data_IF_120672851841
#
_entry.id   IF_120672851841
#
_cell.length_a   1.000
_cell.length_b   1.000
_cell.length_c   1.000
_cell.angle_alpha   90.00
_cell.angle_beta   90.00
_cell.angle_gamma   90.00
#
_symmetry.space_group_name_H-M   'P 1'
#
loop_
_entity.id
_entity.type
_entity.pdbx_description
1 polymer ?
#
# COMPACT_ATOMS: atom_id res chain seq x y z
N UNK A 1 11.48 12.57 24.89
CA UNK A 1 10.34 12.49 26.01
C UNK A 1 9.22 12.16 26.15
N UNK A 2 8.26 11.16 26.28
CA UNK A 2 7.31 10.88 26.11
C UNK A 2 6.33 11.75 27.20
N UNK A 3 4.98 12.40 26.12
CA UNK A 3 4.18 13.26 27.04
C UNK A 3 3.50 12.26 27.51
N UNK A 4 2.73 12.55 29.16
CA UNK A 4 2.08 12.45 29.80
C UNK A 4 0.89 12.95 29.90
N UNK A 5 -0.45 12.27 29.43
CA UNK A 5 -1.75 12.49 29.46
C UNK A 5 -2.05 11.88 30.88
N UNK A 6 -2.99 12.86 30.87
CA UNK A 6 -4.00 12.68 32.67
C UNK A 6 -5.22 12.74 32.46
N UNK A 7 -5.98 11.28 33.12
CA UNK A 7 -7.72 11.54 33.26
C UNK A 7 -7.23 11.73 35.14
N UNK A 8 -8.61 13.05 35.64
CA UNK A 8 -8.75 12.63 36.81
C UNK A 8 -9.77 12.26 37.30
N UNK A 9 -9.64 11.24 38.03
CA UNK A 9 -10.99 10.28 38.44
C UNK A 9 -11.93 11.42 39.86
N UNK A 10 -13.31 10.86 39.82
CA UNK A 10 -14.06 11.48 40.62
C UNK A 10 -13.87 10.95 42.30
N UNK A 11 -13.65 9.46 42.26
CA UNK A 11 -13.19 8.39 43.43
C UNK A 11 -11.88 8.92 44.40
N UNK A 12 -11.09 9.34 43.86
CA UNK A 12 -10.06 9.33 44.55
C UNK A 12 -8.86 10.37 44.24
N UNK A 13 -9.55 11.55 43.75
CA UNK A 13 -8.86 12.71 43.19
C UNK A 13 -7.99 12.76 42.30
N UNK A 14 -7.44 11.38 41.94
CA UNK A 14 -5.95 11.02 41.69
C UNK A 14 -6.07 11.08 39.99
N UNK A 15 -5.08 10.92 39.54
CA UNK A 15 -4.53 11.18 38.20
C UNK A 15 -4.05 9.46 37.70
N UNK A 16 -4.67 9.30 37.12
CA UNK A 16 -4.34 8.41 36.01
C UNK A 16 -3.62 8.87 34.93
N UNK A 17 -1.93 7.89 34.54
CA UNK A 17 -1.07 8.45 33.61
C UNK A 17 -1.11 7.87 32.65
N UNK A 18 -1.25 8.28 31.03
CA UNK A 18 -0.90 7.90 30.72
C UNK A 18 0.60 8.29 29.67
N UNK A 19 1.30 7.25 29.21
CA UNK A 19 2.26 7.75 28.39
C UNK A 19 2.17 7.84 27.34
N UNK A 20 2.15 8.78 26.38
CA UNK A 20 2.62 8.30 25.11
C UNK A 20 3.86 8.83 24.47
N UNK A 21 4.31 8.52 23.66
CA UNK A 21 5.73 8.58 22.69
C UNK A 21 5.59 9.80 22.59
N UNK A 22 7.00 10.33 22.32
CA UNK A 22 7.41 12.13 21.85
C UNK A 22 6.82 12.22 20.69
N UNK A 23 6.61 10.87 19.90
CA UNK A 23 6.81 10.71 18.38
C UNK A 23 4.94 10.62 17.58
N UNK A 24 4.51 10.65 19.25
CA UNK A 24 2.86 10.09 18.61
C UNK A 24 2.53 11.58 18.00
N UNK A 25 1.78 11.43 16.62
CA UNK A 25 0.67 12.30 15.90
C UNK A 25 0.88 14.14 16.33
N UNK A 26 1.39 14.76 16.02
CA UNK A 26 1.39 16.22 16.04
C UNK A 26 2.02 16.64 17.11
N UNK A 27 3.04 16.24 17.59
CA UNK A 27 3.83 17.23 19.18
C UNK A 27 4.09 18.17 19.18
N UNK A 28 4.14 18.98 18.17
CA UNK A 28 3.96 20.51 18.58
C UNK A 28 2.90 20.74 19.44
N UNK A 29 3.11 21.70 20.52
CA UNK A 29 2.12 22.00 21.07
C UNK A 29 1.46 23.19 20.36
N UNK A 30 0.82 22.64 19.37
CA UNK A 30 -0.08 24.14 18.71
C UNK A 30 -1.16 23.46 18.58
N UNK A 31 -2.04 24.04 18.86
CA UNK A 31 -4.13 23.99 18.73
C UNK A 31 -4.12 23.13 17.84
N UNK A 32 -4.65 21.95 18.13
CA UNK A 32 -5.41 21.53 17.13
C UNK A 32 -4.29 19.60 16.64
N UNK A 33 -3.35 19.70 17.38
CA UNK A 33 -2.60 18.45 17.47
C UNK A 33 -3.44 17.01 18.56
N UNK A 34 -2.99 16.09 18.07
CA UNK A 34 -4.04 15.03 18.42
C UNK A 34 -3.91 14.51 20.25
N UNK A 35 -2.63 14.66 20.02
CA UNK A 35 -2.08 14.73 21.93
C UNK A 35 -2.67 16.10 22.52
N UNK A 36 -3.18 16.93 22.10
CA UNK A 36 -4.13 18.07 22.61
C UNK A 36 -5.54 17.56 22.70
N UNK A 37 -6.04 17.50 21.36
CA UNK A 37 -7.27 16.86 21.29
C UNK A 37 -7.68 15.63 21.98
N UNK A 38 -6.74 14.42 22.28
CA UNK A 38 -6.52 13.38 23.49
C UNK A 38 -6.58 13.67 24.76
N UNK A 39 -6.07 15.22 25.16
CA UNK A 39 -5.71 15.64 26.07
C UNK A 39 -6.98 16.26 26.85
N UNK A 40 -7.80 17.05 25.76
CA UNK A 40 -8.59 17.86 26.04
C UNK A 40 -10.12 16.50 26.13
N UNK A 41 -9.96 15.29 25.59
CA UNK A 41 -11.07 14.32 25.75
C UNK A 41 -10.83 13.80 27.09
N UNK A 42 -10.06 13.46 27.42
CA UNK A 42 -9.34 12.72 28.95
C UNK A 42 -9.88 13.85 30.14
N UNK A 43 -9.82 14.67 30.11
CA UNK A 43 -10.26 16.18 30.75
C UNK A 43 -11.72 16.36 30.63
N UNK A 44 -12.32 16.02 29.83
CA UNK A 44 -13.88 16.33 29.32
C UNK A 44 -14.49 14.87 30.19
N UNK A 45 -13.74 13.82 30.02
CA UNK A 45 -14.30 12.83 30.83
C UNK A 45 -14.14 12.54 31.75
N UNK A 46 -13.14 13.19 32.50
CA UNK A 46 -12.65 13.81 33.74
C UNK A 46 -14.19 14.33 34.27
N UNK A 47 -14.40 15.06 33.58
CA UNK A 47 -15.57 16.14 34.50
C UNK A 47 -16.74 15.41 34.67
N UNK A 48 -16.78 14.72 33.41
CA UNK A 48 -17.94 13.70 33.03
C UNK A 48 -18.23 12.91 34.37
N UNK A 49 -16.93 11.82 34.69
CA UNK A 49 -17.28 11.31 35.90
C UNK A 49 -17.38 12.23 37.33
N UNK A 50 -16.58 12.96 37.58
CA UNK A 50 -16.73 14.41 38.41
C UNK A 50 -18.30 14.24 38.67
N UNK A 51 -18.77 14.76 37.44
CA UNK A 51 -20.61 15.33 37.04
C UNK A 51 -21.12 14.08 37.95
N UNK A 52 -20.75 12.88 37.69
CA UNK A 52 -21.75 11.38 37.95
C UNK A 52 -22.39 11.31 36.21
N UNK A 53 -22.22 11.70 35.69
CA UNK A 53 -22.95 10.96 34.15
C UNK A 53 -22.14 10.04 33.54
N UNK A 54 -20.79 9.75 34.06
CA UNK A 54 -20.30 8.49 33.26
C UNK A 54 -19.68 7.35 34.67
N UNK A 55 -19.88 5.88 34.82
CA UNK A 55 -19.86 5.18 35.52
C UNK A 55 -17.93 5.12 35.11
N UNK A 56 -17.12 4.84 36.49
CA UNK A 56 -15.66 3.96 36.18
C UNK A 56 -15.50 3.14 37.19
N UNK A 57 -14.43 2.16 36.44
CA UNK A 57 -13.61 1.17 36.85
C UNK A 57 -12.60 1.17 36.84
N UNK A 58 -11.75 0.93 37.64
CA UNK A 58 -10.38 0.70 37.79
C UNK A 58 -9.73 -0.55 38.03
N UNK A 59 -9.30 -1.56 37.39
CA UNK A 59 -8.73 -2.67 37.44
C UNK A 59 -7.53 -2.89 37.66
N UNK A 60 -6.35 -2.68 38.84
CA UNK A 60 -5.21 -3.29 38.85
C UNK A 60 -5.08 -4.52 39.18
N UNK A 61 -4.72 -4.96 37.59
CA UNK A 61 -4.47 -6.61 36.87
C UNK A 61 -3.04 -6.22 37.67
N UNK A 62 -2.33 -5.54 38.41
CA UNK A 62 -0.91 -6.29 38.80
C UNK A 62 -0.95 -6.53 40.21
N UNK A 63 -2.02 -5.90 40.97
CA UNK A 63 -2.45 -5.80 42.62
C UNK A 63 -3.39 -6.84 42.74
N UNK A 64 -4.19 -7.23 41.53
CA UNK A 64 -5.22 -8.44 41.61
C UNK A 64 -6.52 -7.37 42.37
N UNK A 65 -6.62 -6.16 41.95
CA UNK A 65 -8.16 -5.43 42.90
C UNK A 65 -8.79 -4.67 42.15
N UNK A 66 -9.99 -4.72 42.00
CA UNK A 66 -10.70 -4.02 40.82
C UNK A 66 -11.47 -3.08 41.91
N UNK A 67 -11.53 -1.75 41.30
CA UNK A 67 -12.59 -0.45 42.26
C UNK A 67 -13.60 0.18 41.27
N UNK A 68 -14.91 0.12 41.41
CA UNK A 68 -15.81 0.17 40.69
C UNK A 68 -16.89 1.38 41.22
N UNK A 69 -17.07 2.15 40.97
CA UNK A 69 -18.27 3.29 41.10
C UNK A 69 -19.07 3.40 40.50
N UNK A 70 -20.74 3.04 40.68
CA UNK A 70 -21.59 3.47 40.54
C UNK A 70 -21.83 1.75 39.81
N UNK A 71 -23.11 1.28 39.49
CA UNK A 71 -22.52 -0.41 38.86
C UNK A 71 -22.53 -0.02 37.00
N UNK A 72 -22.35 -1.15 36.73
CA UNK A 72 -21.26 -1.50 35.50
C UNK A 72 -22.22 -1.47 34.22
N UNK A 73 -23.26 -0.76 34.54
CA UNK A 73 -24.36 -0.91 33.73
C UNK A 73 -24.88 0.42 33.04
N UNK A 74 -24.34 1.37 33.96
CA UNK A 74 -25.02 2.61 32.81
C UNK A 74 -24.15 3.07 31.61
N UNK A 75 -25.17 3.22 30.60
CA UNK A 75 -24.61 2.95 28.96
C UNK A 75 -23.77 4.64 29.36
N UNK A 76 -22.62 3.98 28.26
CA UNK A 76 -21.73 5.62 28.39
C UNK A 76 -20.32 5.13 29.57
N UNK A 77 -20.10 4.23 30.21
CA UNK A 77 -19.02 3.96 31.19
C UNK A 77 -18.11 3.34 30.83
N UNK A 78 -16.36 4.25 31.71
CA UNK A 78 -15.58 3.75 31.36
C UNK A 78 -14.54 2.67 32.61
N UNK A 79 -13.52 2.16 31.32
CA UNK A 79 -13.14 1.07 32.78
C UNK A 79 -11.61 0.99 32.09
N UNK A 80 -10.72 1.38 33.10
CA UNK A 80 -9.32 1.37 33.33
C UNK A 80 -8.76 0.15 33.58
N UNK A 81 -7.40 -0.51 32.53
CA UNK A 81 -6.99 -1.53 33.30
C UNK A 81 -4.97 -0.99 33.35
N UNK A 82 -5.16 -1.22 34.70
CA UNK A 82 -3.71 -0.85 35.25
C UNK A 82 -3.15 -1.63 35.91
N UNK A 83 -1.73 -1.02 36.38
CA UNK A 83 -0.48 -1.20 37.29
C UNK A 83 -0.90 -0.23 38.62
N UNK A 84 -1.93 0.52 38.39
CA UNK A 84 -1.81 1.48 39.65
C UNK A 84 -3.18 1.30 40.34
N UNK A 85 -2.65 1.43 41.82
CA UNK A 85 -4.44 0.82 42.49
C UNK A 85 -4.78 2.24 42.70
N UNK A 86 -6.18 2.05 43.69
CA UNK A 86 -6.94 3.56 43.60
C UNK A 86 -6.23 4.00 44.60
N UNK A 87 -5.28 4.29 45.08
CA UNK A 87 -4.42 5.12 45.89
C UNK A 87 -3.35 5.90 45.44
N UNK A 88 -3.23 5.32 43.84
CA UNK A 88 -2.10 5.91 42.97
C UNK A 88 -0.68 5.08 42.83
N UNK A 89 -0.77 4.29 43.65
CA UNK A 89 0.00 3.81 43.83
C UNK A 89 0.67 2.43 42.76
N UNK A 90 2.15 2.46 41.91
CA UNK A 90 2.43 1.72 41.12
C UNK A 90 2.43 0.77 41.69
N UNK A 91 2.44 -0.73 41.21
CA UNK A 91 2.75 -1.77 41.31
C UNK A 91 3.95 -1.86 39.98
N UNK A 92 5.02 -2.49 40.25
CA UNK A 92 6.36 -2.48 39.37
C UNK A 92 6.54 -4.28 38.97
N UNK A 93 6.66 -3.92 37.99
CA UNK A 93 6.96 -4.98 37.00
C UNK A 93 5.88 -5.14 35.82
N UNK A 94 6.43 -6.07 35.33
CA UNK A 94 5.06 -6.75 34.01
C UNK A 94 4.32 -6.93 34.29
N UNK A 95 3.00 -6.96 33.78
CA UNK A 95 1.78 -7.83 33.90
C UNK A 95 1.41 -9.01 32.64
N UNK A 96 0.79 -9.80 33.27
CA UNK A 96 -0.18 -10.81 31.57
C UNK A 96 -0.89 -11.51 32.07
N UNK A 97 -2.05 -11.24 31.39
CA UNK A 97 -3.16 -11.70 31.43
C UNK A 97 -4.36 -11.39 30.53
N UNK A 98 -5.52 -12.40 30.76
CA UNK A 98 -6.77 -12.04 29.89
C UNK A 98 -7.86 -11.42 30.42
N UNK A 99 -8.31 -10.29 30.14
CA UNK A 99 -10.00 -9.92 30.52
C UNK A 99 -10.41 -9.18 29.76
N UNK A 100 -11.70 -9.17 29.88
CA UNK A 100 -12.69 -8.89 29.01
C UNK A 100 -13.64 -7.30 29.69
N UNK A 101 -13.42 -6.60 28.51
CA UNK A 101 -14.56 -5.54 28.74
C UNK A 101 -15.74 -5.46 29.00
N UNK A 102 -16.10 -4.85 30.25
CA UNK A 102 -17.80 -4.73 31.28
C UNK A 102 -18.52 -4.48 29.81
N UNK A 103 -19.77 -4.92 29.98
CA UNK A 103 -20.65 -4.87 29.12
C UNK A 103 -21.34 -3.25 29.45
N UNK A 104 -21.45 -2.60 28.26
CA UNK A 104 -21.88 -0.78 28.16
C UNK A 104 -20.76 -0.48 28.44
N UNK A 105 -19.98 -0.45 28.79
CA UNK A 105 -18.36 0.36 28.62
C UNK A 105 -18.56 0.85 27.66
N UNK A 106 -18.32 2.24 27.18
CA UNK A 106 -17.44 2.84 25.57
C UNK A 106 -16.43 3.06 25.45
N UNK A 107 -15.59 3.65 26.76
CA UNK A 107 -14.30 3.79 27.06
C UNK A 107 -13.75 3.10 27.36
N UNK A 108 -12.59 2.26 27.06
CA UNK A 108 -11.44 1.13 27.62
C UNK A 108 -9.85 1.98 27.41
N UNK A 109 -9.25 2.05 28.49
CA UNK A 109 -7.84 2.26 28.77
C UNK A 109 -7.22 1.12 29.08
N UNK A 110 -5.71 0.78 28.25
CA UNK A 110 -4.50 -0.01 29.10
C UNK A 110 -3.47 0.53 29.33
N UNK A 111 -3.51 0.53 30.11
CA UNK A 111 -1.61 1.29 30.96
C UNK A 111 -1.39 0.20 31.83
N UNK A 112 -0.73 -0.66 31.86
CA UNK A 112 0.17 -1.41 32.62
C UNK A 112 1.56 -2.03 31.71
N UNK A 113 2.49 -1.49 32.09
CA UNK A 113 3.64 -2.32 31.20
C UNK A 113 3.28 -3.76 30.68
N UNK A 114 3.83 -4.67 29.60
CA UNK A 114 3.49 -5.98 29.70
C UNK A 114 2.29 -6.60 28.31
N UNK A 115 2.08 -7.73 28.88
CA UNK A 115 1.24 -8.19 27.28
C UNK A 115 -0.04 -8.26 27.68
N UNK A 116 -1.26 -7.71 27.70
CA UNK A 116 -2.20 -7.79 28.37
C UNK A 116 -3.13 -8.01 27.01
N UNK A 117 -4.29 -8.89 27.14
CA UNK A 117 -4.94 -9.81 26.28
C UNK A 117 -6.70 -9.03 26.52
N UNK A 118 -7.13 -8.28 25.40
CA UNK A 118 -8.56 -7.97 25.80
C UNK A 118 -9.36 -8.30 24.80
N UNK A 119 -10.39 -8.66 25.65
CA UNK A 119 -11.79 -9.09 24.76
C UNK A 119 -12.65 -7.75 24.77
N UNK A 120 -13.24 -7.13 23.28
CA UNK A 120 -14.18 -6.27 23.46
C UNK A 120 -16.10 -6.54 23.84
N UNK A 121 -16.49 -5.75 23.70
CA UNK A 121 -17.64 -5.61 24.37
C UNK A 121 -19.02 -5.30 23.68
N UNK A 122 -18.47 -4.83 22.37
CA UNK A 122 -19.38 -4.53 20.87
C UNK A 122 -20.15 -3.15 21.27
N UNK A 123 -20.18 -2.23 22.37
CA UNK A 123 -20.08 -1.12 22.60
C UNK A 123 -19.17 0.06 22.94
N UNK A 124 -18.01 -0.48 23.11
CA UNK A 124 -17.02 0.10 22.82
C UNK A 124 -16.45 1.17 21.92
N UNK A 125 -16.42 2.21 21.87
CA UNK A 125 -16.16 3.82 21.04
C UNK A 125 -14.94 4.31 21.05
N UNK A 126 -14.33 4.17 22.17
CA UNK A 126 -12.37 4.74 22.29
C UNK A 126 -12.08 3.92 23.31
N UNK A 127 -11.25 3.13 22.46
CA UNK A 127 -9.69 2.76 23.34
C UNK A 127 -8.32 2.96 23.24
N UNK A 128 -7.77 3.45 24.45
CA UNK A 128 -6.44 4.06 24.55
C UNK A 128 -5.80 2.95 25.50
N UNK A 129 -4.53 2.43 24.33
CA UNK A 129 -3.36 1.39 24.68
C UNK A 129 -2.08 2.53 25.14
N UNK A 130 -1.86 2.75 26.08
CA UNK A 130 -0.51 3.45 26.48
C UNK A 130 0.80 2.50 25.92
N UNK A 131 2.01 3.63 25.82
CA UNK A 131 3.29 3.41 25.55
C UNK A 131 4.27 2.24 25.93
N UNK A 132 3.65 1.78 26.96
CA UNK A 132 4.74 0.50 27.86
C UNK A 132 2.95 -0.55 27.95
N UNK A 133 2.21 -0.63 27.04
CA UNK A 133 1.58 -1.88 27.03
C UNK A 133 1.32 -2.44 25.65
N UNK A 134 1.34 -3.78 25.63
CA UNK A 134 1.84 -4.73 24.64
C UNK A 134 0.07 -5.28 24.18
N UNK A 135 -1.07 -4.56 23.70
CA UNK A 135 -2.16 -5.26 23.88
C UNK A 135 -2.65 -5.69 22.99
N UNK A 136 -3.39 -6.87 23.03
CA UNK A 136 -4.01 -8.01 21.92
C UNK A 136 -5.35 -7.59 22.23
N UNK A 137 -5.97 -6.36 22.00
CA UNK A 137 -7.58 -6.51 21.66
C UNK A 137 -8.50 -7.22 20.32
N UNK A 138 -9.52 -7.47 21.15
CA UNK A 138 -10.49 -8.40 19.95
C UNK A 138 -11.72 -7.78 20.32
N UNK A 139 -11.87 -7.34 18.96
CA UNK A 139 -13.33 -6.84 18.97
C UNK A 139 -13.84 -7.18 17.55
N UNK A 140 -14.80 -8.34 18.16
CA UNK A 140 -15.60 -9.17 17.32
C UNK A 140 -16.95 -8.58 17.69
N UNK A 141 -17.46 -8.20 18.42
CA UNK A 141 -18.85 -7.91 18.10
C UNK A 141 -18.92 -6.38 18.33
N UNK A 142 -20.17 -6.12 17.52
CA UNK A 142 -20.29 -4.71 17.23
C UNK A 142 -20.06 -3.24 17.38
N UNK A 143 -20.38 -2.53 16.34
CA UNK A 143 -20.25 -0.58 16.26
C UNK A 143 -18.31 -0.41 16.39
N UNK A 144 -18.46 0.97 16.10
CA UNK A 144 -17.27 1.39 15.85
C UNK A 144 -16.33 1.79 16.96
N UNK A 145 -15.13 1.34 16.63
CA UNK A 145 -14.07 2.66 17.83
C UNK A 145 -13.17 2.95 16.91
N UNK A 146 -12.79 3.93 18.12
CA UNK A 146 -10.87 4.98 17.43
C UNK A 146 -10.23 4.25 18.19
N UNK A 147 -9.14 3.78 18.19
CA UNK A 147 -8.23 2.89 19.08
C UNK A 147 -6.97 3.70 18.74
N UNK A 148 -6.23 3.49 20.00
CA UNK A 148 -5.28 4.70 19.95
C UNK A 148 -4.10 3.49 20.98
N UNK A 149 -2.86 2.86 20.06
CA UNK A 149 -2.16 1.87 19.82
C UNK A 149 -0.83 3.22 20.31
N UNK A 150 -0.73 3.93 21.29
CA UNK A 150 0.51 5.23 21.56
C UNK A 150 1.49 4.46 21.76
N UNK A 151 2.28 3.41 21.64
CA UNK A 151 3.22 2.66 21.52
C UNK A 151 3.32 1.20 21.90
N UNK A 152 4.41 0.61 22.42
CA UNK A 152 4.25 -0.63 22.87
C UNK A 152 4.22 -1.94 21.18
N UNK A 153 3.80 -3.19 21.25
CA UNK A 153 3.79 -4.03 20.10
C UNK A 153 2.43 -4.57 20.36
N UNK A 154 1.15 -3.95 19.83
CA UNK A 154 -0.39 -4.25 20.11
C UNK A 154 -0.64 -5.26 19.06
N UNK A 155 -1.41 -6.12 19.26
CA UNK A 155 -2.11 -6.78 18.16
C UNK A 155 -3.69 -6.86 18.44
N UNK A 156 -4.21 -5.44 17.38
CA UNK A 156 -5.38 -4.96 17.31
C UNK A 156 -6.22 -6.13 16.33
N UNK A 157 -7.65 -6.76 16.61
CA UNK A 157 -8.49 -7.18 15.82
C UNK A 157 -9.54 -6.92 16.02
N UNK A 158 -10.07 -6.54 14.79
CA UNK A 158 -11.57 -5.80 14.36
C UNK A 158 -12.11 -6.45 13.39
N UNK A 159 -13.30 -7.17 13.81
CA UNK A 159 -13.91 -8.57 13.02
C UNK A 159 -15.59 -8.16 12.75
N UNK A 160 -16.06 -6.79 13.64
CA UNK A 160 -17.93 -6.84 13.39
C UNK A 160 -17.67 -6.35 12.17
N UNK A 161 -19.47 -6.64 11.50
CA UNK A 161 -20.15 -6.31 10.45
C UNK A 161 -20.47 -4.97 10.52
N UNK A 162 -19.98 -3.97 9.30
CA UNK A 162 -20.62 -2.88 9.30
C UNK A 162 -19.76 -1.85 10.14
N UNK A 163 -18.55 -2.31 11.08
CA UNK A 163 -18.17 -1.29 12.07
C UNK A 163 -17.11 -0.26 10.71
N UNK A 164 -16.63 0.68 11.90
CA UNK A 164 -15.83 1.60 11.03
C UNK A 164 -14.91 2.22 11.71
N UNK A 165 -13.81 1.36 11.60
CA UNK A 165 -12.76 1.05 12.71
C UNK A 165 -11.54 2.24 12.58
N UNK A 166 -11.38 3.25 13.31
CA UNK A 166 -10.15 3.83 13.04
C UNK A 166 -9.15 3.62 14.67
N UNK A 167 -7.58 3.06 13.94
CA UNK A 167 -6.30 2.75 14.61
C UNK A 167 -5.26 3.53 14.24
N UNK A 168 -4.79 4.85 15.64
CA UNK A 168 -3.87 5.17 15.44
C UNK A 168 -2.76 4.55 16.21
N UNK A 169 -1.43 4.79 15.12
CA UNK A 169 -0.60 3.24 15.50
C UNK A 169 1.05 4.33 15.86
N UNK A 170 1.59 4.10 16.15
CA UNK A 170 2.59 4.35 16.90
C UNK A 170 3.99 3.42 17.59
N UNK A 171 3.88 2.71 17.33
CA UNK A 171 4.53 0.95 17.98
C UNK A 171 4.85 0.57 17.30
N UNK A 172 4.81 -0.72 17.51
CA UNK A 172 5.69 -1.79 16.62
C UNK A 172 3.97 -2.92 16.85
N UNK A 173 2.56 -2.26 15.52
CA UNK A 173 1.16 -2.55 15.56
C UNK A 173 1.51 -3.80 14.31
N UNK A 174 0.48 -5.02 14.61
CA UNK A 174 -0.42 -5.36 13.69
C UNK A 174 -2.02 -4.79 13.96
N UNK A 175 -2.36 -4.56 13.03
CA UNK A 175 -3.78 -4.32 12.76
C UNK A 175 -4.62 -5.12 11.64
N UNK A 176 -5.52 -5.41 12.26
CA UNK A 176 -6.21 -6.33 11.18
C UNK A 176 -8.07 -6.05 11.79
N UNK A 177 -8.44 -6.33 10.16
CA UNK A 177 -9.51 -5.44 10.14
C UNK A 177 -10.29 -7.06 8.89
N UNK A 178 -11.20 -7.64 9.42
CA UNK A 178 -11.81 -8.84 8.93
C UNK A 178 -13.07 -8.58 9.35
N UNK A 179 -14.13 -7.58 9.47
CA UNK A 179 -15.49 -7.43 9.20
C UNK A 179 -15.78 -7.38 7.85
N UNK A 180 -17.28 -7.04 7.97
CA UNK A 180 -17.83 -7.45 6.21
C UNK A 180 -18.18 -5.58 6.00
N UNK A 181 -17.91 -4.68 4.84
CA UNK A 181 -18.92 -3.96 4.90
C UNK A 181 -18.63 -2.34 6.16
N UNK A 182 -17.42 -2.48 6.38
CA UNK A 182 -17.37 -1.37 7.08
C UNK A 182 -15.97 -0.74 6.02
N UNK A 183 -15.92 1.02 6.61
CA UNK A 183 -14.24 1.90 6.36
C UNK A 183 -13.50 2.34 7.85
N UNK A 184 -12.77 1.77 7.21
CA UNK A 184 -11.52 1.13 7.89
C UNK A 184 -10.55 2.25 8.20
N UNK A 185 -9.93 2.86 9.31
CA UNK A 185 -8.95 3.96 8.98
C UNK A 185 -8.02 3.60 9.70
N UNK A 186 -6.04 3.29 9.36
CA UNK A 186 -5.21 3.53 10.23
C UNK A 186 -4.30 4.60 9.50
N UNK A 187 -3.42 5.41 10.86
CA UNK A 187 -3.07 6.02 10.70
C UNK A 187 -1.85 5.74 11.78
N UNK A 188 -0.59 5.45 10.88
CA UNK A 188 0.37 5.35 11.46
C UNK A 188 1.37 6.26 11.40
N UNK A 189 2.27 6.79 12.35
CA UNK A 189 2.95 8.13 12.73
C UNK A 189 4.32 7.82 13.45
N UNK A 190 5.16 9.12 13.98
CA UNK A 190 6.47 9.03 14.30
C UNK A 190 7.42 7.53 13.46
N UNK A 191 7.36 6.00 14.50
CA UNK A 191 8.62 5.95 14.26
C UNK A 191 7.83 4.50 14.02
N UNK A 192 6.46 4.49 13.87
CA UNK A 192 5.95 3.01 14.33
C UNK A 192 6.15 2.03 13.03
N UNK A 193 5.85 0.71 12.99
CA UNK A 193 6.38 -0.48 12.55
C UNK A 193 4.85 -0.97 12.18
N UNK A 194 3.72 -0.67 11.22
CA UNK A 194 2.35 -1.01 11.26
C UNK A 194 2.42 -2.18 10.04
N UNK A 195 2.00 -3.37 10.78
CA UNK A 195 1.52 -4.29 9.52
C UNK A 195 -0.29 -4.65 9.51
N UNK A 196 -0.60 -4.36 8.43
CA UNK A 196 -2.27 -4.07 8.27
C UNK A 196 -3.09 -5.21 7.79
N UNK A 197 -3.63 -6.21 8.17
CA UNK A 197 -4.02 -7.05 7.15
C UNK A 197 -5.75 -6.42 7.13
N UNK A 198 -5.77 -6.47 5.59
CA UNK A 198 -7.26 -6.01 5.01
C UNK A 198 -8.22 -7.38 5.15
N UNK A 199 -9.43 -7.57 5.46
CA UNK A 199 -10.59 -9.05 5.59
C UNK A 199 -12.09 -8.53 4.87
N UNK A 200 -12.34 -9.55 4.70
CA UNK A 200 -14.19 -9.43 4.45
C UNK A 200 -14.67 -8.32 3.82
N UNK A 201 -14.42 -7.64 3.17
CA UNK A 201 -14.76 -6.84 1.95
C UNK A 201 -15.15 -5.19 3.03
N UNK A 202 -13.80 -4.83 4.17
CA UNK A 202 -13.82 -3.79 4.34
C UNK A 202 -13.26 -2.82 3.36
N UNK A 203 -13.34 -1.35 3.56
CA UNK A 203 -12.75 -0.58 2.74
C UNK A 203 -11.62 0.48 3.45
N UNK A 204 -10.34 -0.18 3.00
CA UNK A 204 -9.44 0.55 4.14
C UNK A 204 -9.04 1.96 3.48
N UNK A 205 -8.56 3.19 4.90
CA UNK A 205 -7.50 4.22 4.34
C UNK A 205 -6.26 3.84 4.98
N UNK A 206 -5.33 4.19 4.78
CA UNK A 206 -4.15 3.61 5.52
C UNK A 206 -3.40 5.26 5.27
N UNK A 207 -2.46 5.53 5.98
CA UNK A 207 -1.93 6.53 5.69
C UNK A 207 -0.56 6.65 6.80
N UNK A 208 0.49 6.29 6.31
CA UNK A 208 1.77 6.28 6.72
C UNK A 208 2.21 8.11 6.81
N UNK A 209 2.83 8.33 8.30
CA UNK A 209 3.18 9.33 8.17
C UNK A 209 4.46 10.08 8.86
N UNK A 210 5.30 10.88 9.04
CA UNK A 210 7.12 11.22 9.40
C UNK A 210 8.18 10.32 8.88
N UNK A 211 8.50 8.98 10.16
CA UNK A 211 9.26 7.97 9.82
C UNK A 211 8.83 6.61 10.24
N UNK A 212 7.44 6.52 9.68
CA UNK A 212 6.62 4.88 9.89
C UNK A 212 6.91 4.51 8.94
N UNK A 213 6.99 3.07 9.13
CA UNK A 213 6.53 1.75 7.77
C UNK A 213 5.44 1.05 8.46
N UNK A 214 5.14 1.14 7.10
CA UNK A 214 3.50 0.57 6.94
C UNK A 214 3.32 -0.29 6.05
N UNK A 215 2.91 -1.98 6.25
CA UNK A 215 3.02 -3.28 5.32
C UNK A 215 1.27 -3.24 5.55
N UNK A 216 1.13 -2.81 4.01
CA UNK A 216 -0.60 -4.00 4.32
C UNK A 216 -0.69 -5.17 3.38
N UNK A 217 -1.08 -6.03 3.93
CA UNK A 217 -1.47 -6.99 3.25
C UNK A 217 -2.87 -7.90 3.18
N UNK A 218 -3.82 -8.12 2.25
CA UNK A 218 -4.55 -7.96 1.72
C UNK A 218 -5.16 -9.83 2.44
N UNK A 219 -5.91 -10.46 2.86
CA UNK A 219 -6.44 -11.49 3.69
C UNK A 219 -6.91 -12.57 2.92
N UNK A 220 -7.20 -13.61 2.71
CA UNK A 220 -8.58 -14.41 1.72
C UNK A 220 -9.75 -14.51 1.52
N UNK A 221 -10.25 -13.87 0.47
CA UNK A 221 -11.69 -13.27 0.40
C UNK A 221 -12.00 -11.52 0.73
N UNK A 222 -10.79 -10.85 1.08
CA UNK A 222 -10.91 -9.52 1.77
C UNK A 222 -11.69 -8.86 0.16
N UNK A 223 -12.49 -8.86 0.09
CA UNK A 223 -13.29 -7.48 -0.37
C UNK A 223 -12.99 -6.32 -0.39
N UNK A 224 -13.90 -4.96 -0.74
CA UNK A 224 -13.79 -3.60 -0.90
C UNK A 224 -12.08 -2.91 -1.17
N UNK A 225 -11.96 -1.46 -1.14
CA UNK A 225 -11.07 -0.93 -1.86
C UNK A 225 -10.19 -0.50 -0.98
N UNK A 226 -8.57 0.14 -1.53
CA UNK A 226 -7.67 0.09 -0.68
C UNK A 226 -7.08 1.85 -0.64
N UNK A 227 -7.62 3.08 -0.22
CA UNK A 227 -6.60 4.33 -0.07
C UNK A 227 -5.36 4.00 0.36
N UNK A 228 -4.22 4.21 0.02
CA UNK A 228 -3.22 4.24 0.66
C UNK A 228 -2.51 5.98 0.77
N UNK A 229 -1.67 6.45 1.59
CA UNK A 229 -1.31 7.61 1.39
C UNK A 229 0.06 7.22 2.47
N UNK A 230 1.17 7.74 1.72
CA UNK A 230 2.63 7.54 2.22
C UNK A 230 2.62 9.22 2.37
N UNK A 231 2.80 9.58 3.57
CA UNK A 231 3.11 10.91 4.09
C UNK A 231 4.39 10.76 4.71
N UNK A 232 4.78 9.69 4.80
CA UNK A 232 6.50 9.16 5.47
C UNK A 232 7.55 9.21 4.68
N UNK A 233 8.44 9.72 4.97
CA UNK A 233 10.34 9.79 4.69
C UNK A 233 10.41 7.99 4.05
N UNK A 234 9.56 7.11 5.09
CA UNK A 234 9.97 5.37 4.78
C UNK A 234 9.22 5.08 3.65
N UNK A 235 10.19 4.18 2.78
CA UNK A 235 9.27 3.06 1.29
C UNK A 235 8.61 2.59 2.45
N UNK A 236 7.50 2.32 1.42
CA UNK A 236 5.82 1.70 2.21
C UNK A 236 5.75 0.01 1.74
N UNK A 237 4.67 -0.52 2.17
CA UNK A 237 4.34 -1.94 1.32
C UNK A 237 3.07 -1.97 1.13
N UNK A 238 2.41 -1.82 -0.18
CA UNK A 238 1.22 -2.55 -0.46
C UNK A 238 1.16 -3.95 -1.25
N UNK A 239 0.99 -4.62 -0.26
CA UNK A 239 0.89 -6.35 -0.91
C UNK A 239 -0.35 -7.04 -1.31
N UNK A 240 -0.57 -6.79 -2.72
CA UNK A 240 -1.87 -7.77 -2.78
C UNK A 240 -1.21 -9.69 -2.52
N UNK A 241 -1.47 -10.06 -1.68
CA UNK A 241 -1.18 -11.81 -1.85
C UNK A 241 -1.69 -12.31 -3.15
N UNK A 242 -1.10 -13.52 -3.37
CA UNK A 242 -1.52 -14.31 -4.17
C UNK A 242 -1.53 -15.78 -3.69
N UNK A 243 -2.93 -16.22 -3.39
CA UNK A 243 -3.02 -17.58 -3.00
C UNK A 243 -4.13 -18.39 -3.62
N UNK A 244 -4.16 -19.10 -3.95
CA UNK A 244 -4.18 -20.33 -4.97
C UNK A 244 -5.55 -21.22 -4.46
N UNK A 245 -6.82 -20.74 -4.64
CA UNK A 245 -7.96 -21.98 -4.46
C UNK A 245 -7.80 -22.99 -4.66
N UNK A 246 -8.92 -23.79 -4.20
CA UNK A 246 -8.91 -24.95 -3.77
C UNK A 246 -9.15 -25.50 -5.31
N UNK A 247 -9.81 -24.80 -6.19
CA UNK A 247 -9.47 -24.91 -7.77
C UNK A 247 -8.53 -24.73 -9.07
N UNK A 248 -7.17 -24.04 -7.92
CA UNK A 248 -5.52 -23.74 -8.41
C UNK A 248 -6.10 -22.37 -8.57
N UNK A 249 -7.13 -21.26 -8.71
CA UNK A 249 -6.88 -19.92 -9.41
C UNK A 249 -6.36 -19.09 -7.70
N UNK A 250 -5.41 -18.19 -8.66
CA UNK A 250 -4.87 -17.11 -7.37
C UNK A 250 -5.75 -15.83 -8.06
N UNK A 251 -5.91 -15.69 -6.58
CA UNK A 251 -6.75 -14.36 -6.05
C UNK A 251 -5.54 -13.19 -5.35
N UNK A 252 -6.20 -12.20 -5.94
CA UNK A 252 -5.13 -11.08 -5.61
C UNK A 252 -6.41 -10.03 -5.19
N UNK A 253 -5.72 -9.22 -4.46
CA UNK A 253 -7.01 -7.55 -3.98
C UNK A 253 -8.06 -7.61 -4.63
N UNK A 254 -9.17 -7.74 -4.52
CA UNK A 254 -10.22 -8.26 -5.11
C UNK A 254 -11.33 -7.15 -6.23
N UNK A 255 -10.82 -5.53 -5.70
CA UNK A 255 -11.33 -4.33 -6.10
C UNK A 255 -10.17 -3.22 -6.12
N UNK A 256 -10.28 -2.19 -6.52
CA UNK A 256 -9.55 -1.12 -6.76
C UNK A 256 -8.44 -0.94 -5.42
N UNK A 257 -7.53 -0.50 -5.42
CA UNK A 257 -6.55 -0.04 -5.15
C UNK A 257 -5.88 1.36 -5.78
N UNK A 258 -5.81 2.71 -4.65
CA UNK A 258 -5.22 4.19 -5.04
C UNK A 258 -4.09 4.22 -3.78
N UNK A 259 -2.98 4.34 -4.61
CA UNK A 259 -1.85 5.04 -3.56
C UNK A 259 -1.10 6.17 -4.15
N UNK A 260 -0.89 6.70 -3.15
CA UNK A 260 -0.09 8.37 -3.00
C UNK A 260 1.33 7.83 -2.39
N UNK A 261 2.27 7.79 -3.05
CA UNK A 261 3.53 6.66 -2.35
C UNK A 261 4.25 8.00 -1.37
N UNK A 262 3.97 9.32 -2.08
CA UNK A 262 4.81 10.51 -1.47
C UNK A 262 6.17 10.06 -1.91
N UNK A 263 7.07 11.16 -0.88
CA UNK A 263 8.61 10.99 -1.59
C UNK A 263 9.54 9.27 -0.80
N UNK A 264 8.89 8.86 0.57
CA UNK A 264 9.24 7.47 0.66
C UNK A 264 9.85 6.66 -0.01
N UNK A 265 8.66 6.58 -1.62
CA UNK A 265 8.62 5.28 -2.68
C UNK A 265 8.49 4.05 -1.93
N UNK A 266 8.13 2.85 -2.31
CA UNK A 266 7.93 1.68 -2.27
C UNK A 266 7.77 0.55 -2.87
N UNK A 267 7.40 -0.59 -2.52
CA UNK A 267 6.48 -1.44 -3.27
C UNK A 267 4.91 -1.62 -3.03
N UNK A 268 4.22 -1.78 -4.68
CA UNK A 268 2.83 -1.08 -4.68
C UNK A 268 2.17 -2.22 -5.67
N UNK A 269 1.26 -3.27 -5.24
CA UNK A 269 0.80 -4.10 -5.92
C UNK A 269 -1.06 -3.68 -6.44
N UNK A 270 -1.56 -3.81 -7.28
CA UNK A 270 -2.98 -3.21 -7.38
C UNK A 270 -3.66 -4.17 -7.42
N UNK A 271 -5.15 -3.88 -7.30
CA UNK A 271 -6.20 -5.32 -6.97
C UNK A 271 -6.08 -5.59 -8.38
N UNK A 272 -6.67 -6.82 -8.53
CA UNK A 272 -7.43 -7.86 -10.26
C UNK A 272 -8.57 -7.27 -10.53
N UNK A 273 -9.49 -6.46 -10.03
CA UNK A 273 -10.54 -5.75 -10.35
C UNK A 273 -10.27 -4.15 -10.28
N UNK A 274 -11.64 -3.54 -10.39
CA UNK A 274 -10.75 -1.99 -10.69
C UNK A 274 -9.96 -1.68 -11.56
N UNK A 275 -10.14 0.07 -11.44
CA UNK A 275 -9.10 0.18 -12.42
C UNK A 275 -7.91 0.92 -10.80
N UNK A 276 -7.24 0.41 -10.86
CA UNK A 276 -6.29 0.64 -9.69
C UNK A 276 -5.41 2.45 -10.47
N UNK A 277 -4.73 3.04 -9.06
CA UNK A 277 -4.43 4.26 -9.19
C UNK A 277 -3.29 4.39 -8.32
N UNK A 278 -2.17 3.78 -9.24
CA UNK A 278 -0.54 4.01 -8.79
C UNK A 278 0.13 4.71 -8.54
N UNK A 279 0.09 6.10 -7.50
CA UNK A 279 0.95 7.36 -8.23
C UNK A 279 2.52 6.99 -7.14
N UNK A 280 3.83 6.69 -7.22
CA UNK A 280 4.72 7.61 -6.94
C UNK A 280 4.82 9.04 -6.80
N UNK A 281 5.82 9.13 -5.90
CA UNK A 281 6.35 11.00 -5.64
C UNK A 281 8.00 10.55 -5.74
N UNK A 282 9.19 10.87 -4.78
CA UNK A 282 9.99 11.47 -5.39
C UNK A 282 10.98 9.95 -4.86
N UNK A 283 10.55 9.53 -4.46
CA UNK A 283 10.84 7.95 -3.96
C UNK A 283 11.00 7.19 -5.24
N UNK A 284 12.20 6.09 -5.12
CA UNK A 284 11.80 4.79 -5.77
C UNK A 284 10.67 4.18 -5.43
N UNK A 285 9.94 3.94 -6.83
CA UNK A 285 8.93 2.66 -6.67
C UNK A 285 8.72 1.46 -7.45
N UNK A 286 8.34 0.48 -6.98
CA UNK A 286 8.10 -0.50 -7.97
C UNK A 286 6.63 -0.56 -7.46
N UNK A 287 5.87 -0.65 -9.14
CA UNK A 287 4.20 -0.90 -9.30
C UNK A 287 3.84 -1.88 -10.00
N UNK A 288 2.93 -2.40 -9.62
CA UNK A 288 2.32 -2.97 -10.17
C UNK A 288 0.97 -3.42 -10.67
N UNK A 289 0.23 -2.91 -11.52
CA UNK A 289 -1.37 -2.78 -12.27
C UNK A 289 -2.46 -4.13 -11.48
N UNK A 290 -1.92 -4.76 -11.62
CA UNK A 290 -2.55 -6.15 -11.68
C UNK A 290 -3.32 -6.45 -12.68
N UNK A 291 -5.10 -5.99 -12.44
CA UNK A 291 -5.96 -6.05 -13.49
C UNK A 291 -6.13 -5.42 -14.16
N UNK A 292 -7.36 -4.85 -14.85
CA UNK A 292 -7.13 -4.09 -16.03
C UNK A 292 -7.41 -2.33 -16.15
N UNK A 293 -6.91 -1.89 -16.97
CA UNK A 293 -7.48 -0.40 -16.91
C UNK A 293 -6.87 0.32 -15.46
N UNK A 294 -5.60 -0.11 -15.60
CA UNK A 294 -4.73 0.75 -14.36
C UNK A 294 -3.52 1.56 -14.67
N UNK A 295 -3.47 2.67 -14.02
CA UNK A 295 -2.93 3.97 -13.71
C UNK A 295 -1.65 3.47 -12.94
N UNK A 296 -0.31 3.73 -13.35
CA UNK A 296 0.54 3.32 -13.10
C UNK A 296 1.60 4.79 -12.82
N UNK A 297 2.07 5.90 -12.08
CA UNK A 297 2.62 6.57 -12.21
C UNK A 297 3.75 6.51 -11.69
N UNK A 298 4.95 6.70 -12.32
CA UNK A 298 6.56 6.66 -11.53
C UNK A 298 7.01 7.37 -11.92
N UNK A 299 7.65 8.33 -10.44
CA UNK A 299 8.48 9.96 -10.67
C UNK A 299 9.29 9.92 -9.90
N UNK A 300 9.99 10.63 -9.98
CA UNK A 300 11.96 11.42 -9.27
C UNK A 300 12.98 10.62 -9.71
N UNK A 301 12.69 9.32 -8.85
CA UNK A 301 13.93 8.41 -8.75
C UNK A 301 13.84 6.66 -10.19
N UNK A 302 14.42 6.26 -9.92
CA UNK A 302 14.16 4.78 -10.79
C UNK A 302 13.30 4.07 -10.34
N UNK A 303 12.55 4.03 -11.63
CA UNK A 303 10.90 3.14 -11.09
C UNK A 303 11.04 2.01 -11.84
N UNK A 304 10.55 0.88 -11.55
CA UNK A 304 9.45 -0.12 -11.85
C UNK A 304 8.17 -0.27 -12.01
N UNK A 305 7.60 -0.72 -13.38
CA UNK A 305 6.27 -0.30 -13.77
C UNK A 305 5.91 -1.60 -14.52
N UNK A 306 5.42 -2.52 -14.02
CA UNK A 306 4.43 -3.22 -14.45
C UNK A 306 2.77 -3.49 -14.55
N UNK A 307 2.78 -3.23 -15.55
CA UNK A 307 0.97 -3.08 -16.03
C UNK A 307 0.43 -4.12 -15.85
N UNK A 308 0.66 -5.26 -15.85
CA UNK A 308 -0.21 -6.47 -15.94
C UNK A 308 -1.08 -6.89 -17.25
N UNK A 309 -2.68 -6.95 -16.97
CA UNK A 309 -2.85 -7.43 -17.81
C UNK A 309 -4.55 -6.22 -18.11
N UNK A 310 -4.17 -6.41 -19.73
CA UNK A 310 -5.58 -4.62 -19.88
C UNK A 310 -5.04 -4.18 -20.91
N UNK A 311 -5.96 -2.63 -20.31
CA UNK A 311 -5.28 -1.54 -20.58
C UNK A 311 -5.15 -0.72 -19.71
N UNK A 312 -3.71 -0.85 -19.95
CA UNK A 312 -2.77 0.37 -18.73
C UNK A 312 -2.45 1.67 -19.34
N UNK A 313 -1.64 2.35 -18.43
CA UNK A 313 -1.37 3.45 -18.49
C UNK A 313 0.02 3.87 -17.52
N UNK A 314 0.99 3.41 -18.44
CA UNK A 314 2.15 3.33 -17.35
C UNK A 314 2.83 4.97 -17.94
N UNK A 315 3.15 5.80 -16.77
CA UNK A 315 3.85 7.10 -16.81
C UNK A 315 5.07 6.82 -15.73
N UNK A 316 6.27 6.93 -16.74
CA UNK A 316 7.31 7.23 -15.81
C UNK A 316 8.11 8.67 -15.88
N UNK A 317 8.67 8.94 -14.66
CA UNK A 317 9.51 10.46 -15.34
C UNK A 317 10.81 10.14 -13.65
N UNK A 318 12.14 10.26 -14.27
CA UNK A 318 13.40 10.37 -13.88
C UNK A 318 13.74 11.35 -13.54
N UNK A 319 14.42 12.36 -12.72
CA UNK A 319 15.59 13.04 -12.95
C UNK A 319 16.49 12.35 -13.11
N UNK A 320 17.13 11.59 -12.23
CA UNK A 320 17.96 10.73 -12.78
C UNK A 320 17.72 9.27 -11.96
N UNK A 321 18.54 8.31 -13.18
CA UNK A 321 18.16 6.74 -13.22
C UNK A 321 17.72 6.05 -13.96
N UNK A 322 17.29 4.96 -13.89
CA UNK A 322 16.91 4.13 -14.86
C UNK A 322 15.48 3.70 -14.89
N UNK A 323 14.33 3.47 -15.67
CA UNK A 323 12.99 3.02 -15.69
C UNK A 323 12.86 2.14 -16.35
N UNK A 324 11.87 0.46 -15.82
CA UNK A 324 11.45 -0.70 -16.52
C UNK A 324 9.78 0.03 -16.52
N UNK A 325 9.91 -0.92 -17.35
CA UNK A 325 8.28 -0.45 -17.65
C UNK A 325 7.95 -2.11 -18.65
N UNK A 326 6.96 -2.37 -17.96
CA UNK A 326 6.78 -3.74 -18.99
C UNK A 326 5.27 -4.10 -18.78
N UNK A 327 5.06 -4.57 -20.02
CA UNK A 327 3.45 -4.63 -20.43
C UNK A 327 3.55 -6.04 -21.38
N UNK A 328 2.26 -6.93 -21.98
CA UNK A 328 1.91 -7.57 -22.27
C UNK A 328 3.12 -9.44 -22.00
N UNK A 329 3.38 -8.78 -21.27
CA UNK A 329 4.45 -10.27 -20.87
C UNK A 329 3.37 -10.72 -19.41
N UNK A 330 3.27 -12.37 -19.55
CA UNK A 330 3.00 -13.42 -18.64
C UNK A 330 4.11 -13.41 -17.40
N UNK A 331 3.47 -12.31 -16.19
CA UNK A 331 3.93 -13.11 -14.90
C UNK A 331 3.61 -14.23 -14.60
N UNK A 332 4.87 -15.48 -14.13
CA UNK A 332 4.05 -16.99 -13.40
C UNK A 332 3.09 -16.52 -12.55
N UNK A 333 1.78 -16.78 -12.78
CA UNK A 333 0.42 -16.50 -12.07
C UNK A 333 -0.72 -15.38 -12.98
N UNK A 334 -0.29 -14.95 -14.08
CA UNK A 334 -1.70 -14.33 -14.90
C UNK A 334 -1.72 -15.08 -16.27
N UNK A 335 -2.78 -15.07 -16.31
CA UNK A 335 -3.14 -16.14 -17.70
C UNK A 335 -2.89 -14.94 -18.78
N UNK A 336 -3.60 -15.64 -20.18
CA UNK A 336 -2.90 -15.08 -21.85
C UNK A 336 -3.27 -13.63 -21.34
N UNK A 337 -1.80 -12.87 -21.75
CA UNK A 337 -2.30 -11.23 -21.51
C UNK A 337 -2.10 -10.60 -22.91
N UNK A 338 -3.20 -10.03 -23.59
CA UNK A 338 -3.48 -9.05 -24.72
C UNK A 338 -3.14 -7.79 -23.92
N UNK A 339 -1.91 -6.98 -24.00
CA UNK A 339 -1.93 -5.56 -22.94
C UNK A 339 -2.40 -4.91 -24.04
N UNK A 340 -3.03 -3.70 -23.56
CA UNK A 340 -3.48 -2.43 -24.59
C UNK A 340 -3.26 -1.17 -24.09
N UNK A 341 -3.04 0.05 -24.36
CA UNK A 341 -2.84 1.30 -23.61
C UNK A 341 -1.60 1.89 -23.95
N UNK A 342 -1.03 2.86 -22.73
CA UNK A 342 -0.13 3.66 -23.24
C UNK A 342 1.19 4.01 -22.24
N UNK A 343 2.26 3.32 -22.52
CA UNK A 343 3.59 3.78 -21.88
C UNK A 343 4.14 4.85 -22.20
N UNK A 344 4.78 6.00 -21.65
CA UNK A 344 5.42 6.88 -21.52
C UNK A 344 6.45 7.80 -20.82
N UNK A 345 7.54 7.87 -21.07
CA UNK A 345 8.56 8.72 -20.46
C UNK A 345 8.73 9.92 -20.58
N UNK A 346 9.76 10.86 -19.68
CA UNK A 346 9.81 12.00 -19.69
C UNK A 346 11.59 11.99 -19.25
N UNK A 347 11.67 10.78 -18.66
CA UNK A 347 13.06 10.66 -17.51
C UNK A 347 14.24 10.75 -18.19
N UNK A 348 15.22 11.03 -17.62
CA UNK A 348 16.92 10.82 -17.92
C UNK A 348 17.37 9.30 -17.74
N UNK A 349 18.37 9.29 -18.48
CA UNK A 349 19.03 7.50 -18.41
C UNK A 349 18.53 6.66 -18.60
N UNK A 350 18.78 5.42 -18.78
CA UNK A 350 17.96 4.60 -19.30
C UNK A 350 16.43 4.07 -19.19
N UNK A 351 15.63 3.97 -20.35
CA UNK A 351 14.48 3.83 -20.19
C UNK A 351 14.00 2.80 -20.87
N UNK A 352 13.70 1.58 -20.22
CA UNK A 352 13.67 0.10 -20.40
C UNK A 352 12.10 -0.11 -20.71
N UNK A 353 11.71 -0.51 -21.86
CA UNK A 353 10.53 -1.05 -22.24
C UNK A 353 10.47 -2.25 -23.10
N UNK A 354 10.05 -3.34 -21.79
CA UNK A 354 9.88 -4.73 -22.06
C UNK A 354 8.72 -5.17 -22.50
N UNK A 355 8.68 -5.75 -23.74
CA UNK A 355 7.21 -5.65 -24.29
C UNK A 355 6.89 -7.36 -25.10
N UNK A 356 5.88 -7.93 -24.52
CA UNK A 356 5.33 -8.87 -25.04
C UNK A 356 4.18 -8.76 -25.58
N UNK A 357 2.80 -9.83 -25.58
CA UNK A 357 1.88 -9.90 -26.39
C UNK A 357 1.22 -8.15 -26.40
N UNK A 358 1.14 -7.44 -27.75
CA UNK A 358 0.48 -6.58 -27.39
C UNK A 358 -0.89 -6.50 -28.41
N UNK A 359 -1.38 -5.22 -28.02
CA UNK A 359 -3.17 -5.20 -28.93
C UNK A 359 -3.37 -3.46 -28.88
N UNK A 360 -2.39 -2.58 -29.74
CA UNK A 360 -2.50 -1.91 -29.70
C UNK A 360 -1.89 -0.55 -28.93
N UNK A 361 -1.31 -0.83 -28.44
CA UNK A 361 0.26 0.00 -27.42
C UNK A 361 0.81 1.21 -28.35
N UNK A 362 0.83 2.17 -27.46
CA UNK A 362 1.21 3.51 -27.67
C UNK A 362 2.63 3.51 -26.72
N UNK A 363 3.83 3.45 -27.19
CA UNK A 363 4.94 3.28 -26.61
C UNK A 363 5.61 5.17 -26.97
N UNK A 364 5.61 5.96 -26.27
CA UNK A 364 6.45 7.22 -26.31
C UNK A 364 7.83 6.87 -24.92
N UNK A 365 8.82 6.81 -26.05
CA UNK A 365 10.38 7.25 -25.24
C UNK A 365 10.60 8.45 -24.72
N UNK A 366 11.60 8.75 -24.06
CA UNK A 366 11.84 10.11 -23.65
C UNK A 366 13.26 10.61 -24.65
N UNK A 367 12.53 11.85 -24.73
CA UNK A 367 14.12 12.67 -25.61
C UNK A 367 14.49 13.67 -24.43
N UNK A 368 14.60 13.38 -23.28
CA UNK A 368 15.26 14.33 -22.01
C UNK A 368 16.86 14.23 -22.52
N UNK A 369 17.65 15.45 -22.19
CA UNK A 369 19.06 15.07 -22.43
C UNK A 369 19.63 13.93 -21.16
N UNK A 370 20.72 13.23 -21.93
CA UNK A 370 21.08 11.89 -21.46
C UNK A 370 19.90 10.70 -21.17
N UNK A 371 18.85 10.53 -21.96
CA UNK A 371 18.40 9.44 -22.06
C UNK A 371 18.78 8.63 -22.92
N UNK A 372 18.26 7.39 -22.63
CA UNK A 372 19.01 5.87 -23.42
C UNK A 372 17.32 5.16 -23.79
N UNK A 373 16.71 5.24 -24.57
CA UNK A 373 15.36 4.32 -24.78
C UNK A 373 15.84 2.83 -25.49
N UNK A 374 15.37 2.14 -24.85
CA UNK A 374 15.59 0.23 -24.97
C UNK A 374 14.51 -0.58 -24.80
N UNK A 375 13.87 -0.98 -26.27
CA UNK A 375 12.72 -1.45 -26.75
C UNK A 375 13.42 -3.15 -26.99
N UNK A 376 12.35 -3.92 -25.39
CA UNK A 376 13.05 -5.02 -26.19
C UNK A 376 11.05 -5.69 -26.45
N UNK A 377 11.55 -6.10 -27.70
CA UNK A 377 10.00 -6.72 -27.96
C UNK A 377 10.73 -8.34 -28.06
N UNK A 378 9.75 -9.13 -27.12
CA UNK A 378 10.01 -10.55 -26.46
C UNK A 378 9.00 -10.89 -27.48
N UNK A 379 9.29 -12.22 -28.37
CA UNK A 379 8.22 -13.25 -28.92
C UNK A 379 7.43 -13.94 -28.10
N UNK A 380 6.29 -14.30 -28.41
CA UNK A 380 5.60 -15.45 -27.33
C UNK A 380 6.37 -17.00 -27.55
N UNK A 381 6.36 -17.54 -26.00
CA UNK A 381 6.89 -18.62 -25.90
C UNK A 381 5.98 -20.06 -26.08
N UNK A 382 4.90 -20.22 -26.65
CA UNK A 382 4.55 -21.20 -26.42
C UNK A 382 3.62 -21.84 -28.07
N UNK A 383 4.02 -22.62 -27.90
CA UNK A 383 4.06 -23.62 -29.84
C UNK A 383 2.40 -23.93 -30.03
N UNK A 384 1.74 -23.21 -28.95
CA UNK A 384 0.13 -23.78 -29.11
C UNK A 384 -0.96 -22.05 -28.38
N UNK A 385 -0.30 -20.89 -28.94
CA UNK A 385 -0.84 -19.76 -29.24
C UNK A 385 -0.77 -19.03 -29.96
N UNK A 386 -1.91 -19.16 -30.74
CA UNK A 386 -2.25 -17.98 -32.32
C UNK A 386 -2.72 -16.67 -31.69
N UNK A 387 -1.44 -16.17 -31.30
CA UNK A 387 -1.85 -14.18 -31.56
C UNK A 387 -0.88 -13.32 -32.42
N UNK A 388 -1.49 -13.97 -33.80
CA UNK A 388 -0.50 -13.06 -35.04
C UNK A 388 -1.83 -11.99 -35.20
N UNK A 389 -1.14 -10.91 -35.04
CA UNK A 389 -1.64 -9.41 -35.92
C UNK A 389 -1.41 -8.65 -35.15
N UNK A 390 -0.48 -8.67 -33.82
CA UNK A 390 -0.21 -7.38 -33.02
C UNK A 390 -0.04 -5.88 -33.04
N UNK A 391 -0.42 -4.98 -33.06
CA UNK A 391 0.20 -3.85 -33.34
C UNK A 391 0.90 -2.79 -32.20
N UNK A 392 1.57 -2.49 -32.59
CA UNK A 392 2.44 -1.60 -31.70
C UNK A 392 3.00 -0.36 -31.84
N UNK A 393 2.65 0.48 -31.62
CA UNK A 393 2.99 2.12 -31.94
C UNK A 393 4.26 2.85 -31.10
N UNK A 394 5.62 2.69 -31.63
CA UNK A 394 6.53 3.74 -31.10
C UNK A 394 6.86 4.78 -31.69
N UNK A 395 6.65 6.00 -30.39
CA UNK A 395 6.96 7.27 -31.01
C UNK A 395 8.59 7.80 -30.08
N UNK A 396 8.87 8.98 -30.68
CA UNK A 396 10.37 9.78 -29.49
C UNK A 396 11.03 8.81 -29.36
N UNK A 397 12.15 8.89 -30.34
CA UNK A 397 13.39 8.09 -30.72
C UNK A 397 14.30 9.16 -30.43
N UNK A 398 14.72 9.06 -29.08
CA UNK A 398 15.74 10.22 -28.87
C UNK A 398 17.29 9.42 -29.23
N UNK A 399 18.18 10.51 -29.64
CA UNK A 399 19.30 9.73 -30.30
C UNK A 399 20.36 8.97 -29.91
N UNK A 400 19.46 8.14 -28.72
CA UNK A 400 20.17 6.94 -28.20
C UNK A 400 19.17 6.35 -27.65
N UNK A 401 18.30 5.70 -29.17
CA UNK A 401 16.81 5.05 -28.61
C UNK A 401 17.69 3.21 -29.63
N UNK A 402 17.00 2.37 -29.08
CA UNK A 402 18.31 1.37 -29.71
C UNK A 402 16.61 -0.15 -29.43
N UNK A 403 16.35 -0.77 -30.62
CA UNK A 403 15.04 -1.87 -30.47
C UNK A 403 15.65 -2.71 -30.38
N UNK A 404 15.72 -4.11 -29.66
CA UNK A 404 15.58 -5.35 -29.42
C UNK A 404 14.43 -6.29 -29.41
N UNK A 405 14.90 -7.40 -30.88
CA UNK A 405 13.80 -8.12 -31.21
C UNK A 405 14.33 -9.85 -30.31
N UNK A 406 13.84 -10.03 -29.85
CA UNK A 406 14.32 -11.05 -28.50
C UNK A 406 13.21 -12.17 -28.61
N UNK A 407 13.85 -13.16 -29.62
CA UNK A 407 12.77 -14.53 -28.83
C UNK A 407 13.03 -14.75 -27.71
N UNK A 408 11.82 -15.66 -27.21
CA UNK A 408 11.97 -15.78 -25.71
C UNK A 408 12.11 -17.38 -25.98
N UNK A 409 13.04 -18.15 -26.55
CA UNK A 409 13.57 -19.36 -26.57
C UNK A 409 15.12 -18.73 -25.61
N UNK A 410 14.67 -18.48 -24.45
CA UNK A 410 15.65 -18.59 -23.26
C UNK A 410 16.80 -19.83 -23.26
N UNK A 411 17.74 -19.25 -23.96
CA UNK A 411 19.18 -20.11 -24.12
C UNK A 411 19.72 -20.84 -25.30
N UNK A 412 19.64 -19.94 -26.20
CA UNK A 412 20.21 -19.89 -27.68
C UNK A 412 21.22 -18.21 -27.53
N UNK A 413 22.38 -18.21 -27.69
CA UNK A 413 23.11 -17.36 -27.70
C UNK A 413 23.22 -16.53 -28.91
N UNK A 414 22.26 -16.30 -30.28
CA UNK A 414 22.20 -15.85 -30.93
C UNK A 414 21.29 -15.00 -30.95
N UNK A 415 19.97 -14.49 -30.24
CA UNK A 415 19.39 -13.31 -30.30
C UNK A 415 19.97 -11.85 -31.15
N UNK A 416 19.54 -11.75 -32.02
CA UNK A 416 20.34 -10.65 -32.64
C UNK A 416 19.65 -10.46 -34.16
N UNK A 417 18.87 -9.25 -33.51
CA UNK A 417 18.20 -7.89 -34.37
C UNK A 417 18.29 -6.37 -33.77
N UNK A 418 19.59 -5.56 -33.91
CA UNK A 418 20.05 -4.54 -32.94
C UNK A 418 19.81 -3.69 -34.27
N UNK A 419 18.66 -2.45 -33.42
CA UNK A 419 18.36 -1.67 -34.41
C UNK A 419 19.12 -0.16 -33.77
N UNK A 420 20.18 0.31 -33.90
CA UNK A 420 20.35 1.94 -33.69
C UNK A 420 19.68 2.68 -34.47
N UNK A 421 18.44 3.30 -33.94
CA UNK A 421 17.76 4.36 -34.39
C UNK A 421 18.87 5.15 -34.49
N UNK A 422 19.19 6.18 -35.48
CA UNK A 422 20.04 7.46 -35.56
C UNK A 422 18.82 8.69 -35.66
N UNK A 423 19.26 9.57 -34.63
CA UNK A 423 18.30 10.85 -34.76
C UNK A 423 18.37 11.65 -36.07
N UNK A 424 17.13 11.35 -36.36
CA UNK A 424 17.05 12.60 -37.29
C UNK A 424 15.51 12.40 -38.13
N UNK A 425 14.80 13.26 -38.07
CA UNK A 425 13.26 13.43 -38.15
C UNK A 425 13.00 14.04 -39.56
N UNK A 426 11.91 12.90 -39.99
CA UNK A 426 10.94 13.37 -41.45
C UNK A 426 9.60 13.73 -41.04
N UNK A 427 9.17 14.55 -41.19
CA UNK A 427 7.73 15.34 -41.22
C UNK A 427 6.52 14.33 -41.49
N UNK A 428 7.20 13.78 -42.21
CA UNK A 428 5.74 12.81 -42.36
C UNK A 428 6.10 11.37 -42.68
N UNK A 429 7.07 10.61 -42.26
CA UNK A 429 7.60 9.17 -41.91
C UNK A 429 7.18 8.74 -41.03
N UNK A 430 6.27 7.11 -41.82
CA UNK A 430 6.47 6.11 -40.53
C UNK A 430 7.31 4.84 -41.33
N UNK A 431 7.67 3.81 -40.28
CA UNK A 431 8.18 2.62 -40.73
C UNK A 431 7.62 1.42 -39.68
N UNK A 432 6.92 0.68 -41.05
CA UNK A 432 6.38 -0.56 -40.17
C UNK A 432 7.19 -1.54 -40.67
N UNK A 433 7.59 -2.19 -39.35
CA UNK A 433 8.03 -3.10 -39.37
C UNK A 433 7.09 -4.45 -38.79
N UNK A 434 7.39 -5.42 -39.81
CA UNK A 434 6.13 -6.87 -40.06
C UNK A 434 7.50 -7.89 -39.33
N UNK A 435 6.85 -8.65 -38.47
CA UNK A 435 7.17 -9.84 -38.07
C UNK A 435 6.82 -10.96 -38.27
N UNK A 436 7.18 -12.28 -38.40
CA UNK A 436 6.50 -13.20 -39.06
C UNK A 436 5.76 -13.61 -38.14
N UNK A 437 5.11 -13.65 -36.98
CA UNK A 437 4.41 -13.79 -36.41
C UNK A 437 2.96 -12.54 -36.70
N UNK A 438 3.06 -12.06 -37.59
CA UNK A 438 2.09 -10.40 -37.82
C UNK A 438 2.18 -9.78 -36.99
N UNK A 439 2.79 -9.52 -36.42
CA UNK A 439 3.36 -8.81 -35.41
C UNK A 439 3.59 -7.10 -36.03
N UNK A 440 2.92 -6.20 -35.68
CA UNK A 440 3.63 -4.86 -37.07
C UNK A 440 4.03 -3.60 -35.62
N UNK A 441 4.96 -3.29 -35.93
CA UNK A 441 5.67 -2.15 -35.44
C UNK A 441 5.77 -1.27 -36.28
N UNK A 442 4.96 -0.27 -35.97
CA UNK A 442 4.84 1.42 -36.44
C UNK A 442 5.92 2.09 -35.66
N UNK A 443 6.95 3.00 -36.63
CA UNK A 443 8.15 3.68 -35.81
C UNK A 443 7.41 5.08 -36.41
N UNK A 444 7.14 5.83 -35.73
CA UNK A 444 6.70 7.00 -35.93
C UNK A 444 7.86 7.69 -35.91
N UNK A 445 8.32 9.02 -36.91
CA UNK A 445 8.84 9.88 -36.93
C UNK A 445 10.58 9.50 -37.56
N UNK A 446 10.69 7.94 -37.61
CA UNK A 446 12.16 6.89 -38.19
C UNK A 446 11.53 6.64 -39.59
N UNK A 447 12.61 7.61 -40.54
CA UNK A 447 12.73 7.11 -41.95
C UNK A 447 13.03 5.56 -41.91
N UNK A 448 13.03 5.05 -43.38
CA UNK A 448 13.59 3.64 -43.09
C UNK A 448 14.81 3.89 -43.49
N UNK A 449 15.79 4.95 -44.16
CA UNK A 449 17.54 5.19 -44.34
C UNK A 449 18.11 5.20 -42.64
N UNK A 450 16.79 5.42 -41.80
CA UNK A 450 17.64 5.46 -40.24
C UNK A 450 17.72 4.04 -39.30
N UNK A 451 17.16 3.08 -40.47
CA UNK A 451 17.29 1.69 -39.80
C UNK A 451 19.10 1.11 -40.32
N UNK A 452 19.78 0.56 -39.71
CA UNK A 452 20.80 -0.11 -40.20
C UNK A 452 20.35 -1.28 -41.13
N UNK A 453 20.99 -1.12 -42.26
CA UNK A 453 20.70 -2.64 -43.17
C UNK A 453 21.83 -4.02 -42.46
N UNK A 454 23.19 -3.80 -41.90
CA UNK A 454 23.55 -4.87 -41.76
C UNK A 454 22.72 -5.88 -40.84
N UNK A 455 21.71 -5.45 -39.90
CA UNK A 455 20.74 -6.54 -38.76
C UNK A 455 19.55 -6.66 -39.37
N UNK A 456 19.52 -6.60 -40.70
CA UNK A 456 18.16 -6.85 -41.31
C UNK A 456 18.20 -8.39 -42.09
N UNK A 457 19.54 -9.14 -41.85
CA UNK A 457 20.14 -9.98 -42.03
C UNK A 457 20.02 -11.25 -40.94
N UNK A 458 19.19 -10.88 -39.79
CA UNK A 458 19.17 -11.75 -38.63
C UNK A 458 19.01 -13.49 -38.82
N UNK A 459 19.70 -14.27 -38.62
CA UNK A 459 19.84 -15.44 -38.94
C UNK A 459 18.70 -16.45 -38.17
N UNK A 460 17.29 -15.58 -37.85
CA UNK A 460 16.52 -16.63 -37.27
C UNK A 460 15.30 -16.22 -37.59
N UNK A 461 14.99 -15.72 -38.53
CA UNK A 461 13.87 -15.72 -39.42
C UNK A 461 12.69 -15.07 -38.33
N UNK A 462 12.60 -13.84 -38.30
CA UNK A 462 11.58 -13.16 -37.25
C UNK A 462 11.03 -11.76 -37.83
N UNK A 463 11.48 -11.44 -38.63
CA UNK A 463 11.58 -10.04 -39.60
C UNK A 463 11.11 -10.80 -40.43
N UNK A 464 9.56 -10.06 -41.11
CA UNK A 464 9.09 -10.85 -42.78
C UNK A 464 9.73 -9.65 -43.53
N UNK A 465 9.22 -8.19 -43.35
CA UNK A 465 9.45 -7.18 -44.24
C UNK A 465 9.47 -5.92 -43.61
N UNK A 466 9.70 -4.95 -44.50
CA UNK A 466 9.72 -3.53 -43.94
C UNK A 466 8.76 -2.87 -44.79
N UNK A 467 7.70 -2.32 -44.32
CA UNK A 467 6.96 -1.56 -45.17
C UNK A 467 7.05 -0.20 -45.09
N UNK A 468 7.20 0.42 -46.15
CA UNK A 468 7.38 1.78 -45.97
C UNK A 468 5.81 2.54 -46.41
N UNK A 469 5.43 3.47 -45.04
CA UNK A 469 4.50 4.06 -45.16
C UNK A 469 4.76 5.66 -45.46
#
# INVERSE_FOLDING_TARGET
MAASLTIGGAFNSQAGIVSVPSSFLGTTSTSGSLNELLQNYLVSLTTSIQGGAYGFENNDIAGGSDFSSVPSSVAGSFEEFTNTDSTGSVTGGTVSGAYTVGSGITDVMVQAPGNVTLTGNGTTKFALFGADSNVTYNQSTGGSASIVAAGGNNSIYVSAANASDTVYSAGNDTVTFNGIGGNEVVNAAGNATTTIFVGGSDVASVTASESAQGSVVFLQNAGGNLLFINSSTQAQTVYSGSYTTSGGGSIFAPNSVTVNAGAGGGFYVGGRAGNNSLIGGSGAVTLQGGGTGDTLVGNGASNDLYGGTGLETLIGSSTSGANIFQIGLNYVGIGQVTASGVVSTSGSGVQSFIIGNTNGETITGSTATGSYNLYDVVGSNSGSLTTGGSSLTITNFGANSTIFLTDATLGNTSDTSIYTIASAIGPSGGTDVVLNDGTTILLKGVSASHISSDTMNGANGVLTYIKYS
#
